data_IF_720987138099
#
_entry.id   IF_720987138099
#
_cell.length_a   1.000
_cell.length_b   1.000
_cell.length_c   1.000
_cell.angle_alpha   90.00
_cell.angle_beta   90.00
_cell.angle_gamma   90.00
#
_symmetry.space_group_name_H-M   'P 1'
#
loop_
_entity.id
_entity.type
_entity.pdbx_description
1 polymer ?
#
# COMPACT_ATOMS: atom_id res chain seq x y z
N UNK A 1 -5.13 -14.98 7.53
CA UNK A 1 -4.35 -14.54 6.41
C UNK A 1 -4.60 -14.13 5.47
N UNK A 2 -5.65 -14.78 4.71
CA UNK A 2 -6.35 -13.93 3.83
C UNK A 2 -7.23 -12.77 3.80
N UNK A 3 -7.58 -12.53 5.22
CA UNK A 3 -8.50 -11.11 5.80
C UNK A 3 -7.17 -10.14 5.83
N UNK A 4 -6.54 -10.34 6.13
CA UNK A 4 -4.94 -8.99 5.94
C UNK A 4 -4.84 -8.77 4.67
N UNK A 5 -4.84 -9.69 3.57
CA UNK A 5 -4.28 -9.32 2.70
C UNK A 5 -5.44 -8.55 1.59
N UNK A 6 -7.15 -8.83 1.92
CA UNK A 6 -7.68 -8.57 1.65
C UNK A 6 -8.66 -6.88 2.18
N UNK A 7 -7.94 -6.73 3.47
CA UNK A 7 -8.30 -5.20 4.23
C UNK A 7 -6.97 -4.80 3.71
N UNK A 8 -5.99 -5.04 3.44
CA UNK A 8 -5.11 -3.82 3.19
C UNK A 8 -5.06 -3.59 1.25
N UNK A 9 -5.49 -4.44 0.75
CA UNK A 9 -5.89 -4.14 -0.37
C UNK A 9 -6.99 -2.82 -0.38
N UNK A 10 -8.28 -3.23 0.20
CA UNK A 10 -9.18 -2.57 0.15
C UNK A 10 -8.60 -1.31 0.69
N UNK A 11 -7.77 -1.28 1.55
CA UNK A 11 -7.46 0.12 2.71
C UNK A 11 -6.52 0.84 1.12
N UNK A 12 -6.05 0.29 0.61
CA UNK A 12 -5.04 0.67 -0.48
C UNK A 12 -6.08 1.62 -1.75
N UNK A 13 -6.70 0.48 -1.88
CA UNK A 13 -8.15 1.40 -3.18
C UNK A 13 -8.59 2.42 -2.49
N UNK A 14 -9.03 2.48 -1.11
CA UNK A 14 -9.75 3.71 -0.45
C UNK A 14 -8.73 4.90 -0.40
N UNK A 15 -7.08 4.68 -0.42
CA UNK A 15 -6.73 5.74 -0.30
C UNK A 15 -6.50 5.93 -1.71
N UNK A 16 -6.22 5.31 -2.93
CA UNK A 16 -6.35 5.41 -3.66
C UNK A 16 -7.19 6.72 -4.49
N UNK A 17 -8.57 6.18 -4.19
CA UNK A 17 -9.68 6.87 -4.55
C UNK A 17 -9.53 8.38 -4.22
N UNK A 18 -9.58 8.43 -3.16
CA UNK A 18 -9.37 9.82 -2.06
C UNK A 18 -8.47 10.84 -2.73
N UNK A 19 -7.16 9.99 -3.46
CA UNK A 19 -6.18 10.92 -4.38
C UNK A 19 -6.67 10.88 -5.23
N UNK A 20 -7.52 9.99 -6.29
CA UNK A 20 -8.05 10.49 -7.56
C UNK A 20 -8.96 11.35 -7.70
N UNK A 21 -9.49 11.92 -6.54
CA UNK A 21 -10.68 12.81 -6.45
C UNK A 21 -10.15 14.31 -6.47
N UNK A 22 -8.74 14.47 -6.89
CA UNK A 22 -7.90 16.01 -6.79
C UNK A 22 -7.98 15.91 -8.34
N UNK A 23 -8.21 17.32 -8.22
CA UNK A 23 -8.58 17.40 -9.70
C UNK A 23 -7.17 17.68 -10.25
N UNK A 24 -5.94 18.05 -10.18
CA UNK A 24 -4.91 18.83 -10.49
C UNK A 24 -3.60 17.64 -10.54
N UNK A 25 -4.02 16.10 -10.26
CA UNK A 25 -3.18 15.40 -9.79
C UNK A 25 -2.48 14.58 -11.23
N UNK A 26 -1.16 14.76 -11.31
CA UNK A 26 -0.06 14.63 -12.24
C UNK A 26 -0.26 13.05 -12.60
N UNK A 27 -0.58 12.63 -11.51
CA UNK A 27 -0.14 10.72 -11.40
C UNK A 27 -1.27 10.39 -11.29
N UNK A 28 -2.43 11.20 -11.94
CA UNK A 28 -4.15 10.32 -11.91
C UNK A 28 -3.81 8.86 -13.02
N UNK A 29 -3.31 8.99 -14.02
CA UNK A 29 -3.65 8.12 -14.60
C UNK A 29 -2.71 7.10 -14.33
N UNK A 30 -1.64 7.01 -13.72
CA UNK A 30 -0.55 6.07 -13.22
C UNK A 30 -1.65 5.72 -11.78
N UNK A 31 -2.11 6.61 -10.67
CA UNK A 31 -2.78 5.68 -10.17
C UNK A 31 -4.21 5.21 -10.25
N UNK A 32 -4.78 5.41 -11.16
CA UNK A 32 -5.78 4.65 -11.86
C UNK A 32 -5.30 3.10 -12.48
N UNK A 33 -4.23 3.53 -12.74
CA UNK A 33 -3.49 2.13 -13.41
C UNK A 33 -3.48 1.34 -11.98
N UNK A 34 -2.86 1.79 -10.99
CA UNK A 34 -2.72 0.59 -9.65
C UNK A 34 -4.07 0.17 -8.96
N UNK A 35 -4.90 1.21 -8.89
CA UNK A 35 -6.28 0.68 -8.80
C UNK A 35 -6.85 -0.52 -9.39
N UNK A 36 -6.47 -0.81 -10.65
CA UNK A 36 -7.23 -1.59 -11.43
C UNK A 36 -7.03 -2.83 -11.28
N UNK A 37 -5.43 -2.83 -10.93
CA UNK A 37 -4.67 -4.32 -10.68
C UNK A 37 -4.57 -4.57 -9.44
N UNK A 38 -5.24 -3.80 -8.93
CA UNK A 38 -5.58 -3.88 -6.84
C UNK A 38 -6.88 -4.26 -6.99
N UNK A 39 -8.25 -4.14 -8.10
CA UNK A 39 -8.89 -4.48 -8.35
C UNK A 39 -9.08 -5.82 -8.56
N UNK A 40 -8.52 -6.10 -9.78
CA UNK A 40 -8.24 -7.57 -10.51
C UNK A 40 -7.81 -8.51 -9.06
N UNK A 41 -7.33 -8.30 -8.28
CA UNK A 41 -6.48 -8.83 -7.18
C UNK A 41 -5.03 -9.31 -7.58
N UNK A 42 -4.49 -8.32 -8.61
CA UNK A 42 -3.45 -8.57 -8.73
C UNK A 42 -2.47 -7.85 -8.38
N UNK A 43 -0.85 -8.39 -7.63
CA UNK A 43 0.00 -7.33 -7.22
C UNK A 43 0.60 -5.97 -7.81
N UNK A 44 1.09 -5.20 -7.39
CA UNK A 44 1.84 -3.89 -8.15
C UNK A 44 3.10 -4.31 -7.80
N UNK A 45 4.35 -3.55 -8.29
CA UNK A 45 5.77 -3.71 -8.03
C UNK A 45 5.92 -2.79 -7.01
N UNK A 46 7.31 -2.94 -6.68
CA UNK A 46 7.54 -1.99 -5.89
C UNK A 46 7.46 -0.55 -5.88
N UNK A 47 8.49 -0.35 -7.11
CA UNK A 47 8.45 1.16 -8.11
C UNK A 47 7.27 1.52 -7.82
N UNK A 48 6.38 0.89 -7.99
CA UNK A 48 4.48 1.42 -8.53
C UNK A 48 4.24 1.90 -7.28
N UNK A 49 4.62 1.15 -5.69
CA UNK A 49 4.23 1.02 -4.88
C UNK A 49 5.11 2.24 -4.03
N UNK A 50 6.53 2.47 -4.52
CA UNK A 50 6.93 3.81 -4.27
C UNK A 50 6.87 5.14 -4.67
N UNK A 51 6.25 5.18 -5.80
CA UNK A 51 5.92 6.88 -6.44
C UNK A 51 4.53 6.79 -5.82
N UNK A 52 3.64 6.10 -5.09
CA UNK A 52 2.78 6.34 -4.19
C UNK A 52 2.73 6.69 -2.72
N UNK A 53 4.15 6.36 -2.38
CA UNK A 53 4.31 6.60 -0.88
C UNK A 53 4.28 7.75 -0.04
N UNK A 54 4.52 8.63 -1.06
CA UNK A 54 4.62 9.82 -0.29
C UNK A 54 3.07 10.42 -0.11
N UNK A 55 1.93 10.20 -1.19
CA UNK A 55 0.73 10.43 -0.48
C UNK A 55 0.07 9.18 0.37
N UNK A 56 0.71 8.30 1.10
CA UNK A 56 0.26 7.55 1.99
C UNK A 56 0.91 8.43 3.35
N UNK A 57 2.19 8.85 3.19
CA UNK A 57 2.92 9.15 4.62
C UNK A 57 2.13 10.18 5.00
N UNK A 58 1.20 11.28 4.22
CA UNK A 58 0.28 11.97 4.77
C UNK A 58 -0.72 11.71 5.60
N UNK A 59 -1.16 10.40 5.50
CA UNK A 59 -2.07 9.55 5.82
C UNK A 59 -1.73 9.71 7.85
N UNK A 60 -2.93 9.89 8.48
CA UNK A 60 -2.63 9.34 10.27
C UNK A 60 -2.30 8.89 10.18
N UNK A 61 -2.73 7.55 9.81
CA UNK A 61 -1.73 5.54 10.29
C UNK A 61 -0.51 6.02 9.62
N UNK A 62 -0.14 6.72 8.47
CA UNK A 62 1.47 6.14 8.05
C UNK A 62 2.38 7.37 8.32
N UNK A 63 1.87 8.74 9.14
CA UNK A 63 2.55 9.90 9.51
C UNK A 63 4.23 9.91 10.27
N UNK A 64 3.99 9.02 11.10
CA UNK A 64 4.99 8.71 12.01
C UNK A 64 5.71 7.51 11.50
N UNK A 65 5.65 6.78 10.50
CA UNK A 65 6.02 5.40 10.32
C UNK A 65 7.41 5.70 8.74
N UNK A 66 8.42 4.83 9.07
CA UNK A 66 9.50 5.42 8.10
C UNK A 66 9.03 4.58 7.07
N UNK A 67 9.53 4.73 5.45
CA UNK A 67 9.02 4.38 4.39
C UNK A 67 9.31 2.37 4.20
N UNK A 68 10.02 2.14 5.26
CA UNK A 68 10.26 0.75 5.46
C UNK A 68 9.15 0.05 6.20
N UNK A 69 8.76 0.91 7.09
CA UNK A 69 7.49 0.31 7.56
C UNK A 69 6.31 0.00 6.96
N UNK A 70 6.11 1.39 5.79
CA UNK A 70 4.90 1.15 4.90
C UNK A 70 5.05 0.34 4.23
N UNK A 71 5.85 -0.05 3.37
CA UNK A 71 6.48 -1.05 2.71
C UNK A 71 5.97 -2.53 2.89
N UNK A 72 6.55 -2.68 4.65
CA UNK A 72 6.42 -3.89 5.02
C UNK A 72 4.78 -4.07 5.23
N UNK A 73 4.44 -2.88 5.46
CA UNK A 73 2.76 -2.81 5.81
C UNK A 73 1.90 -3.92 4.78
N UNK A 74 2.65 -3.29 3.65
CA UNK A 74 1.12 -3.80 2.62
C UNK A 74 2.26 -4.97 1.69
N UNK A 75 3.49 -5.35 2.36
CA UNK A 75 4.07 -6.48 1.35
C UNK A 75 3.23 -7.75 0.81
N UNK A 76 1.85 -7.93 1.12
CA UNK A 76 1.67 -8.85 0.35
C UNK A 76 1.23 -8.43 -1.07
N UNK A 77 1.07 -7.55 -1.04
CA UNK A 77 0.21 -6.77 -2.15
C UNK A 77 1.58 -6.31 -3.38
N UNK A 78 2.67 -6.55 -2.91
CA UNK A 78 4.13 -6.26 -4.02
C UNK A 78 4.70 -7.40 -4.46
N UNK A 79 5.08 -7.40 -5.59
CA UNK A 79 5.35 -8.08 -6.47
C UNK A 79 7.30 -8.38 -6.02
N UNK A 80 7.49 -10.08 -5.39
CA UNK A 80 8.35 -10.21 -4.63
C UNK A 80 8.76 -10.47 -3.45
N UNK A 81 8.16 -9.24 -2.74
CA UNK A 81 8.27 -8.89 -1.58
C UNK A 81 7.57 -10.09 -0.19
N UNK A 82 6.80 -10.83 -1.06
CA UNK A 82 5.96 -11.89 0.22
C UNK A 82 6.58 -12.85 0.87
N UNK A 83 7.61 -13.51 0.36
CA UNK A 83 8.52 -14.64 0.63
C UNK A 83 9.06 -14.22 1.54
N UNK A 84 9.88 -13.32 2.00
CA UNK A 84 10.62 -13.27 2.86
C UNK A 84 10.26 -12.76 4.62
N UNK A 85 8.89 -12.46 4.27
CA UNK A 85 8.78 -11.83 5.57
C UNK A 85 7.45 -12.30 6.56
N UNK A 86 7.35 -13.87 6.13
CA UNK A 86 6.22 -13.84 7.58
C UNK A 86 7.29 -13.34 8.70
N UNK A 87 8.28 -13.74 9.19
CA UNK A 87 8.61 -13.27 10.42
C UNK A 87 8.96 -11.94 10.24
N UNK A 88 9.05 -11.20 9.47
CA UNK A 88 8.93 -9.69 9.46
C UNK A 88 7.90 -9.14 9.40
N UNK A 89 7.02 -9.67 9.18
CA UNK A 89 5.19 -9.18 9.31
C UNK A 89 4.92 -9.31 10.48
N UNK A 90 5.06 -10.46 11.49
CA UNK A 90 4.57 -10.41 12.70
C UNK A 90 5.41 -8.98 13.25
N UNK A 91 6.41 -8.78 13.47
CA UNK A 91 7.16 -7.26 14.20
C UNK A 91 6.03 -6.65 13.33
N UNK A 92 6.24 -6.45 12.27
CA UNK A 92 6.14 -5.24 11.58
C UNK A 92 4.60 -4.38 11.96
N UNK A 93 3.58 -5.77 12.12
CA UNK A 93 2.23 -5.60 11.94
C UNK A 93 2.33 -5.21 13.41
N UNK A 94 2.41 -5.55 14.61
CA UNK A 94 2.97 -5.34 16.39
C UNK A 94 2.69 -3.69 16.07
N UNK A 95 3.90 -3.12 15.02
CA UNK A 95 4.20 -2.24 15.58
C UNK A 95 3.16 -1.26 14.95
N UNK A 96 2.43 -1.75 13.74
CA UNK A 96 1.33 -0.21 13.75
C UNK A 96 0.04 -0.50 14.34
N UNK A 97 -0.30 -2.06 15.38
CA UNK A 97 -1.50 -2.02 15.90
C UNK A 97 -0.95 -1.11 16.98
N UNK A 98 -0.06 -0.63 17.44
CA UNK A 98 0.44 0.04 19.30
C UNK A 98 -0.01 1.43 18.56
#
# INVERSE_FOLDING_TARGET
MGHNTRFKRELLIFYLDKYLQKKNLKMKDFMQNIRFKLLQRNKISLRQFESILEFLKREDAFKAASDQKIINYFRPLIIGLTKETETYESATISEFQL
#
